data_IF_964360926935
#
_entry.id   IF_964360926935
#
_cell.length_a   1.000
_cell.length_b   1.000
_cell.length_c   1.000
_cell.angle_alpha   90.00
_cell.angle_beta   90.00
_cell.angle_gamma   90.00
#
_symmetry.space_group_name_H-M   'P 1'
#
loop_
_entity.id
_entity.type
_entity.pdbx_description
1 polymer ?
#
# COMPACT_ATOMS: atom_id res chain seq x y z
N UNK A 1 -7.01 -26.40 22.15
CA UNK A 1 -5.43 -26.08 21.49
C UNK A 1 -5.63 -24.19 21.89
N UNK A 2 -6.98 -23.77 20.99
CA UNK A 2 -6.88 -22.65 20.68
C UNK A 2 -6.67 -21.29 21.53
N UNK A 3 -7.32 -21.73 22.72
CA UNK A 3 -7.73 -21.49 24.16
C UNK A 3 -6.22 -21.39 24.91
N UNK A 4 -5.05 -21.85 24.68
CA UNK A 4 -4.18 -22.42 25.60
C UNK A 4 -2.77 -21.73 24.65
N UNK A 5 -3.12 -22.21 22.93
CA UNK A 5 -2.37 -20.87 22.46
C UNK A 5 -2.49 -19.27 22.86
N UNK A 6 -3.76 -19.06 22.66
CA UNK A 6 -4.14 -17.58 23.22
C UNK A 6 -3.54 -17.01 24.44
N UNK A 7 -3.93 -18.08 25.56
CA UNK A 7 -3.22 -17.64 26.76
C UNK A 7 -1.95 -17.95 27.14
N UNK A 8 -0.95 -18.46 25.74
CA UNK A 8 0.53 -18.73 26.13
C UNK A 8 0.75 -20.32 27.09
N UNK A 9 -0.44 -20.96 27.55
CA UNK A 9 -0.23 -21.92 28.74
C UNK A 9 0.73 -22.96 27.85
N UNK A 10 1.85 -23.50 27.26
CA UNK A 10 3.02 -23.90 26.84
C UNK A 10 2.43 -25.40 27.61
N UNK A 11 2.02 -25.76 28.83
CA UNK A 11 2.14 -26.87 29.25
C UNK A 11 0.55 -27.46 28.76
N UNK A 12 -0.38 -26.76 29.06
CA UNK A 12 -1.86 -27.17 28.49
C UNK A 12 -1.94 -27.30 26.90
N UNK A 13 -0.56 -26.73 26.09
CA UNK A 13 -1.01 -27.26 24.66
C UNK A 13 0.23 -28.61 24.47
N UNK A 14 1.52 -28.50 25.29
CA UNK A 14 2.18 -29.83 25.48
C UNK A 14 1.17 -31.00 25.64
N UNK A 15 0.86 -30.91 26.96
CA UNK A 15 -0.80 -32.39 27.11
C UNK A 15 -1.50 -32.46 26.10
N UNK A 16 -2.36 -31.39 25.37
CA UNK A 16 -2.95 -31.48 24.80
C UNK A 16 -2.83 -32.21 23.53
N UNK A 17 -1.04 -32.42 22.95
CA UNK A 17 -0.62 -32.47 21.47
C UNK A 17 -0.24 -33.77 22.08
N UNK A 18 0.03 -34.09 23.16
CA UNK A 18 0.81 -36.11 23.88
C UNK A 18 -0.99 -36.24 24.00
N UNK A 19 -1.86 -36.33 23.87
CA UNK A 19 -3.21 -36.50 23.69
C UNK A 19 -4.00 -37.06 22.29
N UNK A 20 -2.94 -36.17 21.47
CA UNK A 20 -3.17 -36.81 20.04
C UNK A 20 -4.00 -35.39 19.16
N UNK A 21 -3.62 -34.39 20.08
CA UNK A 21 -4.95 -32.92 19.50
C UNK A 21 -4.04 -32.68 18.13
N UNK A 22 -4.55 -32.33 17.04
CA UNK A 22 -3.86 -31.80 15.80
C UNK A 22 -3.96 -30.63 15.74
N UNK A 23 -2.30 -29.72 15.78
CA UNK A 23 -2.03 -28.64 16.20
C UNK A 23 -2.12 -27.53 14.56
N UNK A 24 -2.56 -28.90 13.79
CA UNK A 24 -3.36 -27.56 12.35
C UNK A 24 -4.72 -27.77 12.14
N UNK A 25 -5.40 -28.51 13.29
CA UNK A 25 -6.74 -28.17 13.18
C UNK A 25 -7.01 -26.35 13.30
N UNK A 26 -7.55 -26.25 12.14
CA UNK A 26 -8.55 -25.10 11.58
C UNK A 26 -9.82 -25.16 12.19
N UNK A 27 -10.17 -23.51 12.56
CA UNK A 27 -11.51 -23.61 12.95
C UNK A 27 -12.32 -23.23 11.55
N UNK A 28 -13.70 -22.56 11.20
CA UNK A 28 -14.70 -22.15 10.12
C UNK A 28 -13.88 -21.68 10.01
N UNK A 29 -13.08 -20.51 10.08
CA UNK A 29 -12.44 -19.19 9.22
C UNK A 29 -11.35 -19.12 9.18
N UNK A 30 -10.43 -20.55 8.85
CA UNK A 30 -9.12 -21.12 8.89
C UNK A 30 -8.16 -20.58 9.78
N UNK A 31 -8.63 -19.58 10.65
CA UNK A 31 -7.48 -19.98 12.08
C UNK A 31 -7.37 -21.35 12.60
N UNK A 32 -5.50 -21.65 12.17
CA UNK A 32 -4.99 -22.55 13.26
C UNK A 32 -4.40 -21.32 14.79
N UNK A 33 -4.35 -22.43 15.80
CA UNK A 33 -3.70 -21.91 17.22
C UNK A 33 -2.34 -21.18 16.95
N UNK A 34 -1.73 -21.22 15.57
CA UNK A 34 -0.40 -20.58 15.48
C UNK A 34 -0.74 -19.29 15.53
N UNK A 35 -1.63 -18.82 14.76
CA UNK A 35 -2.11 -17.33 14.82
C UNK A 35 -2.47 -16.59 15.47
N UNK A 36 -3.34 -17.50 17.04
CA UNK A 36 -3.49 -16.79 18.35
C UNK A 36 -2.07 -16.62 19.18
N UNK A 37 -1.46 -17.71 19.13
CA UNK A 37 -0.12 -17.51 19.63
C UNK A 37 0.58 -16.26 18.98
N UNK A 38 1.01 -16.11 18.12
CA UNK A 38 1.55 -14.92 16.83
C UNK A 38 1.19 -13.77 17.34
N UNK A 39 -0.38 -13.49 17.72
CA UNK A 39 -1.00 -12.42 17.80
C UNK A 39 -0.48 -11.72 19.07
N UNK A 40 -0.45 -12.47 20.20
CA UNK A 40 -0.59 -12.66 21.62
C UNK A 40 1.09 -12.51 21.84
N UNK A 41 1.89 -12.95 21.12
CA UNK A 41 3.46 -12.64 21.35
C UNK A 41 3.67 -14.08 22.13
N UNK A 42 3.18 -14.83 21.82
CA UNK A 42 3.65 -16.08 22.83
C UNK A 42 4.71 -16.74 21.91
N UNK A 43 5.77 -16.42 22.33
CA UNK A 43 7.28 -17.14 21.25
C UNK A 43 7.06 -18.72 21.63
N UNK A 44 7.36 -19.06 23.12
CA UNK A 44 7.60 -20.44 23.25
C UNK A 44 5.97 -21.48 22.80
N UNK A 45 4.68 -21.22 22.41
CA UNK A 45 4.00 -21.32 21.94
C UNK A 45 4.12 -21.16 20.42
N UNK A 46 4.51 -20.65 19.72
CA UNK A 46 4.99 -20.35 18.47
C UNK A 46 5.57 -21.18 18.14
N UNK A 47 6.92 -21.30 18.97
CA UNK A 47 8.04 -22.48 19.16
C UNK A 47 7.46 -24.13 18.74
N UNK A 48 6.91 -24.36 20.09
CA UNK A 48 5.93 -25.72 19.69
C UNK A 48 5.04 -25.84 18.79
N UNK A 49 4.29 -25.21 18.48
CA UNK A 49 3.47 -25.22 17.24
C UNK A 49 4.14 -25.68 15.98
N UNK A 50 5.09 -24.65 15.76
CA UNK A 50 6.09 -24.96 14.40
C UNK A 50 7.07 -26.19 14.37
N UNK A 51 7.38 -26.99 15.80
CA UNK A 51 8.47 -28.11 15.65
C UNK A 51 7.34 -29.21 15.60
N UNK A 52 5.46 -29.23 15.65
CA UNK A 52 5.12 -30.21 15.72
C UNK A 52 4.16 -30.25 13.89
N UNK A 53 5.16 -29.54 12.91
CA UNK A 53 5.08 -29.45 12.20
C UNK A 53 3.71 -28.78 11.28
N UNK A 54 3.25 -27.62 12.33
CA UNK A 54 2.13 -27.08 11.78
C UNK A 54 2.80 -25.56 10.88
N UNK A 55 2.00 -25.59 9.32
CA UNK A 55 2.72 -24.83 8.48
C UNK A 55 2.94 -23.59 9.21
N UNK A 56 3.96 -22.70 8.54
CA UNK A 56 4.28 -21.54 9.12
C UNK A 56 3.49 -20.61 8.35
N UNK A 57 2.63 -20.72 7.27
CA UNK A 57 2.24 -19.63 6.40
C UNK A 57 0.67 -19.68 6.10
N UNK A 58 0.13 -20.27 7.37
CA UNK A 58 -1.86 -20.86 7.32
C UNK A 58 -1.89 -19.52 6.85
N UNK A 59 -3.29 -18.99 6.35
CA UNK A 59 -4.02 -17.95 5.89
C UNK A 59 -5.29 -18.16 6.69
N UNK A 60 -5.55 -16.97 7.52
CA UNK A 60 -6.86 -16.52 7.28
C UNK A 60 -7.71 -15.10 7.24
N UNK A 61 -8.76 -15.49 7.70
CA UNK A 61 -9.20 -13.90 7.00
C UNK A 61 -8.66 -12.78 8.04
N UNK A 62 -7.94 -12.71 9.17
CA UNK A 62 -7.27 -11.57 9.36
C UNK A 62 -5.57 -11.42 8.71
N UNK A 63 -5.01 -12.77 8.15
CA UNK A 63 -3.74 -12.80 7.73
C UNK A 63 -3.24 -14.05 8.07
N UNK A 64 -1.52 -13.85 7.66
CA UNK A 64 -1.11 -15.30 8.17
C UNK A 64 -0.59 -14.86 9.99
N UNK A 65 0.12 -15.74 10.62
CA UNK A 65 0.86 -15.64 11.79
C UNK A 65 2.03 -14.18 11.67
N UNK A 66 2.47 -14.77 10.40
CA UNK A 66 3.55 -13.16 10.66
C UNK A 66 2.38 -11.75 10.50
N UNK A 67 1.44 -11.93 9.80
CA UNK A 67 0.65 -10.41 9.79
C UNK A 67 0.69 -10.11 11.21
N UNK A 68 0.02 -10.96 12.10
CA UNK A 68 -0.54 -10.74 13.27
C UNK A 68 0.48 -10.29 14.53
N UNK A 69 1.62 -10.81 13.82
CA UNK A 69 2.15 -10.47 14.97
C UNK A 69 3.33 -9.52 14.45
N UNK A 70 3.67 -8.75 13.67
CA UNK A 70 4.20 -7.74 12.92
C UNK A 70 3.07 -6.29 14.06
N UNK A 71 2.35 -6.44 13.15
CA UNK A 71 0.92 -5.54 13.73
C UNK A 71 0.75 -5.26 15.07
N UNK A 72 1.31 -6.13 15.73
CA UNK A 72 1.19 -5.82 17.34
C UNK A 72 2.78 -6.47 17.84
N UNK A 73 3.70 -5.40 17.28
CA UNK A 73 4.80 -5.53 17.34
C UNK A 73 5.73 -6.72 17.92
N UNK A 74 4.96 -7.82 17.86
CA UNK A 74 6.10 -9.01 18.73
C UNK A 74 7.13 -9.38 17.56
N UNK A 75 8.19 -8.43 18.28
CA UNK A 75 9.42 -8.90 17.51
C UNK A 75 10.34 -9.56 17.69
N UNK A 76 9.84 -10.76 18.62
CA UNK A 76 10.92 -12.19 18.75
C UNK A 76 9.92 -13.12 17.98
N UNK A 77 8.54 -13.18 17.97
CA UNK A 77 7.69 -14.02 17.65
C UNK A 77 8.02 -13.66 15.98
N UNK A 78 8.12 -12.34 15.35
CA UNK A 78 8.39 -12.37 14.02
C UNK A 78 9.80 -12.90 13.87
N UNK A 79 11.22 -13.11 14.43
CA UNK A 79 12.37 -13.75 14.33
C UNK A 79 11.64 -15.27 14.29
N UNK A 80 11.08 -15.43 14.74
CA UNK A 80 10.74 -17.07 14.73
C UNK A 80 10.36 -17.82 13.80
N UNK A 81 9.22 -17.23 13.15
CA UNK A 81 8.30 -17.11 12.06
C UNK A 81 9.22 -17.00 10.83
N UNK A 82 9.92 -16.09 10.55
CA UNK A 82 11.04 -15.96 9.62
C UNK A 82 12.26 -17.28 9.66
N UNK A 83 12.54 -17.31 10.65
CA UNK A 83 13.71 -18.57 11.06
C UNK A 83 12.96 -20.14 10.50
N UNK A 84 11.68 -19.77 10.39
CA UNK A 84 11.20 -21.03 10.21
C UNK A 84 10.48 -21.00 8.64
N UNK A 85 10.87 -19.86 8.34
CA UNK A 85 10.62 -19.66 6.54
C UNK A 85 9.38 -19.31 6.03
N UNK A 86 8.31 -18.12 6.82
CA UNK A 86 7.61 -17.27 6.90
C UNK A 86 8.30 -16.67 5.57
N UNK A 87 6.83 -16.32 4.52
CA UNK A 87 7.61 -15.55 3.84
C UNK A 87 7.16 -14.18 3.91
N UNK A 88 8.63 -13.07 3.85
CA UNK A 88 8.63 -11.84 4.49
C UNK A 88 7.13 -10.92 2.98
N UNK A 89 7.11 -11.30 1.81
CA UNK A 89 6.46 -10.82 0.85
C UNK A 89 4.90 -11.75 0.76
N UNK A 90 4.51 -12.54 1.57
CA UNK A 90 3.30 -12.96 1.14
C UNK A 90 2.01 -11.80 1.41
N UNK A 91 1.01 -11.51 1.08
CA UNK A 91 0.37 -10.77 0.70
C UNK A 91 -0.85 -11.31 1.43
N UNK A 92 -1.48 -10.47 2.80
CA UNK A 92 -2.89 -10.72 2.92
C UNK A 92 -3.98 -9.86 2.53
N UNK A 93 -4.90 -10.38 1.45
CA UNK A 93 -6.36 -9.80 1.07
C UNK A 93 -5.69 -8.94 -0.26
N UNK A 94 -5.18 -9.06 -0.60
CA UNK A 94 -4.16 -8.35 -1.80
C UNK A 94 -3.31 -7.45 -1.74
N UNK A 95 -3.50 -6.44 -0.80
CA UNK A 95 -3.16 -5.30 -0.50
C UNK A 95 -1.97 -4.79 0.83
N UNK A 96 -2.28 -6.48 2.07
CA UNK A 96 -1.41 -6.08 2.98
C UNK A 96 -0.41 -7.02 2.86
N UNK A 97 1.06 -6.47 2.66
CA UNK A 97 2.02 -7.27 3.04
C UNK A 97 2.55 -6.97 4.33
N UNK A 98 3.44 -8.08 4.95
CA UNK A 98 3.84 -7.84 6.15
C UNK A 98 4.43 -6.45 6.41
N UNK A 99 5.18 -6.33 5.08
CA UNK A 99 5.98 -4.80 5.28
C UNK A 99 4.65 -3.41 5.62
N UNK A 100 3.80 -3.63 4.81
CA UNK A 100 2.90 -2.72 4.88
C UNK A 100 2.47 -2.68 6.21
N UNK A 101 2.34 -3.74 6.92
CA UNK A 101 1.30 -4.07 8.39
C UNK A 101 2.55 -3.39 9.10
N UNK A 102 3.69 -3.33 9.15
CA UNK A 102 5.04 -2.82 10.05
C UNK A 102 4.37 -1.35 10.02
N UNK A 103 4.30 -0.76 9.03
CA UNK A 103 4.27 0.68 8.99
C UNK A 103 2.78 1.10 9.16
N UNK A 104 1.34 0.58 8.85
CA UNK A 104 0.14 0.97 9.54
C UNK A 104 0.43 0.89 11.23
N UNK A 105 1.17 -0.43 11.67
CA UNK A 105 1.23 -0.57 12.57
C UNK A 105 2.33 0.18 13.85
N UNK A 106 2.97 1.14 13.18
CA UNK A 106 4.38 1.69 13.62
C UNK A 106 5.43 0.92 14.17
N UNK A 107 5.07 -0.76 13.70
CA UNK A 107 6.28 -1.45 14.59
C UNK A 107 7.74 -1.66 13.71
N UNK A 108 8.50 -0.44 14.14
CA UNK A 108 9.77 0.09 13.55
C UNK A 108 11.11 -1.00 13.49
N UNK A 109 10.82 -2.07 14.94
CA UNK A 109 11.44 -3.10 15.03
C UNK A 109 11.45 -4.38 14.02
N UNK A 110 9.94 -4.49 14.02
CA UNK A 110 9.70 -5.74 12.87
C UNK A 110 9.72 -5.25 11.54
N UNK A 111 9.73 -3.54 11.27
CA UNK A 111 9.83 -3.19 9.80
C UNK A 111 11.18 -3.40 9.38
N UNK A 112 12.62 -3.24 10.27
CA UNK A 112 13.50 -3.58 10.01
C UNK A 112 14.26 -5.08 9.87
N UNK A 113 13.45 -6.03 10.84
CA UNK A 113 13.74 -7.34 10.63
C UNK A 113 12.88 -7.97 9.07
N UNK A 114 11.74 -7.41 8.58
CA UNK A 114 11.08 -7.80 7.34
C UNK A 114 12.35 -7.09 6.49
N UNK A 115 12.79 -6.36 6.37
CA UNK A 115 13.81 -5.60 5.29
C UNK A 115 14.75 -6.53 5.06
N UNK A 116 15.33 -6.63 6.28
CA UNK A 116 16.83 -7.79 6.43
C UNK A 116 16.43 -9.25 6.30
N UNK A 117 15.22 -9.68 6.15
CA UNK A 117 14.41 -10.89 5.70
C UNK A 117 14.61 -10.89 4.07
N UNK A 118 14.32 -9.89 3.07
CA UNK A 118 13.94 -9.40 2.26
C UNK A 118 12.69 -9.05 1.57
N UNK A 119 12.19 -8.45 2.92
CA UNK A 119 10.57 -7.95 1.98
C UNK A 119 10.80 -6.78 1.11
N UNK A 120 10.01 -6.64 -0.25
CA UNK A 120 10.12 -5.64 -0.73
C UNK A 120 9.66 -4.72 -0.54
N UNK A 121 10.22 -3.77 -0.56
CA UNK A 121 10.30 -2.24 -0.17
C UNK A 121 9.18 -1.51 -0.81
N UNK A 122 9.59 -1.89 -2.36
CA UNK A 122 8.36 -0.84 -3.24
C UNK A 122 6.99 -2.05 -2.94
N UNK A 123 6.63 -3.03 -2.58
CA UNK A 123 5.52 -3.68 -2.40
C UNK A 123 4.14 -2.46 -2.65
N UNK A 124 3.66 -2.97 -3.39
CA UNK A 124 2.17 -1.99 -3.66
C UNK A 124 1.10 -2.90 -4.28
N UNK A 125 -0.19 -2.93 -3.63
CA UNK A 125 -1.52 -3.64 -4.35
C UNK A 125 -1.59 -2.75 -5.75
N UNK A 126 -2.35 -3.34 -6.95
CA UNK A 126 -2.43 -2.10 -8.19
C UNK A 126 -3.64 -1.11 -7.69
N UNK A 127 -3.43 -0.99 -6.29
CA UNK A 127 -4.39 0.67 -6.45
C UNK A 127 -4.09 1.27 -4.75
N UNK A 128 -3.07 0.86 -4.14
CA UNK A 128 -2.54 0.90 -2.75
C UNK A 128 -1.41 1.75 -2.97
N UNK A 129 -1.25 2.93 -1.67
CA UNK A 129 0.26 3.23 -1.55
C UNK A 129 1.50 1.97 -1.62
N UNK A 130 2.67 2.30 -1.80
CA UNK A 130 4.15 1.99 -0.86
C UNK A 130 3.89 1.95 -0.13
N UNK A 131 4.77 1.75 0.96
CA UNK A 131 5.59 1.53 2.57
C UNK A 131 5.70 2.76 2.47
N UNK A 132 6.91 3.58 1.22
CA UNK A 132 7.07 5.16 1.45
C UNK A 132 6.20 5.82 1.54
N UNK A 133 5.14 5.66 0.73
CA UNK A 133 4.11 6.55 0.92
C UNK A 133 3.01 6.37 2.58
N UNK A 134 2.95 5.58 2.79
CA UNK A 134 2.29 5.52 4.34
C UNK A 134 3.11 6.13 5.32
N UNK A 135 4.22 5.73 5.42
CA UNK A 135 5.05 6.27 6.00
C UNK A 135 5.51 7.90 5.32
N UNK A 136 5.59 8.74 4.86
CA UNK A 136 5.02 9.93 4.25
C UNK A 136 3.96 10.43 4.81
N UNK A 137 2.57 9.70 4.47
CA UNK A 137 1.80 10.93 4.93
C UNK A 137 1.22 10.53 6.55
N UNK A 138 1.90 9.50 6.85
CA UNK A 138 1.68 9.48 8.65
C UNK A 138 2.85 10.33 8.86
N UNK A 139 3.74 11.29 8.36
CA UNK A 139 4.96 11.87 8.98
C UNK A 139 6.13 10.48 10.11
N UNK A 140 5.99 9.68 9.66
CA UNK A 140 6.82 8.72 9.93
C UNK A 140 8.35 9.02 9.73
N UNK A 141 8.87 9.47 10.47
CA UNK A 141 10.24 10.38 9.80
C UNK A 141 11.34 8.89 9.62
N UNK A 142 11.70 8.00 10.99
CA UNK A 142 12.25 6.88 11.17
C UNK A 142 11.94 5.82 9.86
N UNK A 143 10.74 5.48 10.10
CA UNK A 143 10.31 4.73 8.37
C UNK A 143 10.80 5.15 7.21
N UNK A 144 10.62 6.74 7.05
CA UNK A 144 10.70 6.95 5.66
C UNK A 144 12.66 7.09 5.55
N UNK A 145 13.67 7.28 6.48
CA UNK A 145 14.77 7.07 6.51
C UNK A 145 15.43 5.76 6.12
N UNK A 146 14.79 4.87 6.86
CA UNK A 146 14.66 3.15 7.00
C UNK A 146 14.69 2.77 5.30
N UNK A 147 13.21 3.25 5.20
CA UNK A 147 12.91 2.73 3.40
C UNK A 147 13.31 3.65 2.30
N UNK A 148 14.04 4.32 2.66
CA UNK A 148 15.10 4.65 1.53
C UNK A 148 16.61 4.25 1.41
N UNK A 149 16.93 4.14 3.16
CA UNK A 149 18.29 3.47 2.99
C UNK A 149 18.11 1.62 2.05
N UNK A 150 16.94 1.56 2.51
CA UNK A 150 16.69 0.00 1.80
C UNK A 150 16.14 -0.22 0.43
N UNK A 151 15.86 1.12 -0.70
CA UNK A 151 15.79 0.93 -1.88
C UNK A 151 14.24 1.53 -2.08
N UNK A 152 13.60 1.76 -1.38
CA UNK A 152 12.14 2.27 -1.85
C UNK A 152 12.19 3.40 -2.69
N UNK A 153 12.00 3.61 -3.93
CA UNK A 153 11.55 4.27 -5.36
C UNK A 153 10.49 5.46 -4.34
N UNK A 154 11.21 6.77 -4.35
CA UNK A 154 10.34 8.07 -4.34
C UNK A 154 9.77 8.27 -5.08
N UNK A 155 9.72 7.94 -6.29
CA UNK A 155 9.17 8.37 -7.69
C UNK A 155 7.86 7.37 -8.28
N UNK A 156 7.93 6.37 -7.16
CA UNK A 156 6.24 5.24 -7.57
C UNK A 156 4.97 6.11 -7.62
N UNK A 157 4.22 6.70 -8.28
CA UNK A 157 3.37 7.75 -7.85
C UNK A 157 1.92 6.55 -7.67
N UNK A 158 0.93 6.84 -6.67
CA UNK A 158 0.05 6.40 -6.00
C UNK A 158 -1.10 5.94 -7.00
N UNK A 159 -2.54 5.89 -6.87
CA UNK A 159 -3.47 6.07 -7.94
C UNK A 159 -3.86 7.15 -8.15
N UNK A 160 -3.79 8.35 -7.48
CA UNK A 160 -3.79 9.74 -8.06
C UNK A 160 -2.73 10.25 -8.79
N UNK A 161 -1.89 9.49 -9.24
CA UNK A 161 -0.37 9.84 -9.82
C UNK A 161 0.09 11.07 -8.67
N UNK A 162 -0.11 10.84 -7.18
CA UNK A 162 0.64 12.07 -6.40
C UNK A 162 1.98 11.35 -6.08
N UNK A 163 3.30 11.24 -6.33
CA UNK A 163 4.65 10.53 -5.68
C UNK A 163 4.81 11.52 -4.29
N UNK A 164 5.52 10.75 -3.19
CA UNK A 164 5.72 10.98 -1.83
C UNK A 164 6.30 11.98 -1.79
N UNK A 165 6.78 13.09 -2.34
CA UNK A 165 7.39 14.50 -2.16
C UNK A 165 6.26 15.27 -2.15
N UNK A 166 4.97 14.89 -3.11
CA UNK A 166 3.96 15.70 -2.75
C UNK A 166 2.95 15.69 -2.23
N UNK A 167 3.00 14.31 -1.49
CA UNK A 167 2.27 14.49 -0.37
C UNK A 167 2.52 14.81 1.33
N UNK A 168 4.55 14.70 1.22
CA UNK A 168 4.97 15.65 2.38
C UNK A 168 4.90 17.34 2.04
N UNK A 169 4.78 17.54 1.07
CA UNK A 169 4.22 19.02 1.02
C UNK A 169 3.25 19.07 1.12
N UNK A 170 1.52 18.96 0.81
CA UNK A 170 0.43 18.97 0.80
C UNK A 170 0.07 19.06 2.02
N UNK A 171 0.81 17.95 3.03
CA UNK A 171 1.05 17.83 4.70
C UNK A 171 1.58 18.61 5.17
N UNK A 172 2.36 19.66 4.48
CA UNK A 172 3.25 20.92 4.89
C UNK A 172 4.89 20.30 5.84
N UNK A 173 4.97 19.29 5.19
CA UNK A 173 6.45 18.86 6.07
C UNK A 173 7.28 18.69 5.53
N UNK A 174 7.80 19.88 5.70
CA UNK A 174 9.22 20.66 5.43
C UNK A 174 10.34 19.39 5.21
N UNK A 175 10.82 19.21 6.55
CA UNK A 175 11.62 18.37 6.61
C UNK A 175 12.03 16.61 6.08
N UNK A 176 9.99 16.50 5.00
CA UNK A 176 10.31 15.48 4.44
C UNK A 176 10.24 15.45 3.21
N UNK A 177 10.07 16.83 3.01
CA UNK A 177 10.49 17.20 1.14
C UNK A 177 11.79 17.29 1.31
N UNK A 178 12.43 17.97 2.14
CA UNK A 178 13.96 18.27 1.50
C UNK A 178 14.39 16.84 1.92
N UNK A 179 14.13 15.90 2.70
CA UNK A 179 14.73 14.42 2.62
C UNK A 179 14.52 13.73 1.20
N UNK A 180 13.54 13.95 0.74
CA UNK A 180 12.89 13.44 -0.40
C UNK A 180 13.70 14.09 -1.52
N UNK A 181 13.36 15.40 -1.69
CA UNK A 181 13.93 15.96 -2.78
C UNK A 181 15.21 15.63 -3.76
N UNK A 182 16.34 15.34 -3.19
CA UNK A 182 17.69 14.50 -4.25
C UNK A 182 17.16 13.56 -4.58
N UNK A 183 16.14 12.30 -4.06
CA UNK A 183 15.86 11.20 -4.38
C UNK A 183 14.56 11.27 -5.79
N UNK A 184 14.21 12.52 -5.31
CA UNK A 184 12.78 12.27 -6.57
C UNK A 184 13.11 13.09 -7.67
N UNK A 185 12.67 12.35 -9.02
CA UNK A 185 13.15 13.04 -10.52
C UNK A 185 12.43 14.27 -10.55
N UNK A 186 12.63 15.36 -11.11
CA UNK A 186 11.73 16.54 -11.54
C UNK A 186 10.16 16.18 -12.25
N UNK A 187 9.75 16.95 -11.56
CA UNK A 187 8.04 16.69 -11.80
C UNK A 187 7.73 17.42 -12.37
N UNK A 188 7.64 17.25 -14.23
CA UNK A 188 7.01 18.34 -14.61
C UNK A 188 5.93 19.53 -14.50
N UNK A 189 4.56 19.47 -13.78
CA UNK A 189 4.16 20.03 -13.69
C UNK A 189 4.27 21.32 -12.34
N UNK A 190 5.30 20.90 -11.68
CA UNK A 190 6.15 21.94 -10.81
C UNK A 190 6.86 23.06 -11.09
N UNK A 191 6.37 23.72 -11.35
CA UNK A 191 6.76 25.14 -12.00
C UNK A 191 7.93 25.57 -11.36
N UNK A 192 8.53 25.31 -10.40
CA UNK A 192 10.13 25.42 -9.81
C UNK A 192 10.41 24.34 -9.07
N UNK A 193 10.75 23.79 -10.08
CA UNK A 193 11.75 22.76 -8.87
C UNK A 193 12.56 23.22 -8.02
N UNK A 194 12.41 23.28 -6.64
CA UNK A 194 12.82 23.46 -5.56
C UNK A 194 12.36 23.51 -4.31
N UNK A 195 12.51 23.14 -3.45
CA UNK A 195 12.02 22.58 -1.97
C UNK A 195 11.06 24.03 -1.73
N UNK A 196 11.69 24.91 -1.51
CA UNK A 196 10.65 26.03 -1.45
C UNK A 196 9.51 26.35 -3.15
N UNK A 197 9.79 26.12 -3.68
CA UNK A 197 8.78 25.96 -4.97
C UNK A 197 8.18 24.69 -4.69
N UNK A 198 8.26 23.31 -4.45
CA UNK A 198 7.03 22.93 -4.35
C UNK A 198 6.22 22.98 -2.92
N UNK A 199 7.06 23.43 -1.74
CA UNK A 199 6.13 23.87 -0.72
C UNK A 199 5.39 24.99 -0.96
N UNK A 200 5.74 26.21 -1.92
CA UNK A 200 4.73 27.05 -2.55
C UNK A 200 3.75 26.58 -2.94
N UNK A 201 3.84 25.21 -4.02
CA UNK A 201 2.73 24.76 -4.46
C UNK A 201 2.12 24.13 -4.07
N UNK A 202 2.37 23.34 -3.22
CA UNK A 202 1.57 22.80 -2.13
C UNK A 202 0.68 23.55 -1.36
N UNK A 203 1.46 24.76 -0.88
CA UNK A 203 1.02 26.14 0.30
C UNK A 203 -0.15 26.96 -0.50
N UNK A 204 0.15 27.04 -2.23
CA UNK A 204 -0.70 27.92 -2.65
C UNK A 204 -2.30 27.60 -2.45
N UNK A 205 -3.04 28.03 -1.77
CA UNK A 205 -4.31 27.61 -1.90
C UNK A 205 -5.12 27.37 -3.52
N UNK A 206 -5.10 26.02 -3.48
CA UNK A 206 -5.55 25.64 -4.73
C UNK A 206 -6.63 26.61 -5.04
N UNK A 207 -6.43 27.71 -5.71
CA UNK A 207 -6.81 28.82 -5.99
C UNK A 207 -8.45 29.22 -5.40
N UNK A 208 -7.97 29.73 -4.31
CA UNK A 208 -9.17 30.21 -3.49
C UNK A 208 -9.50 31.50 -4.68
N UNK A 209 -9.40 31.05 -5.55
CA UNK A 209 -10.70 32.25 -6.49
C UNK A 209 -12.04 32.43 -5.71
N UNK A 210 -11.50 33.22 -4.37
CA UNK A 210 -13.33 33.80 -4.02
C UNK A 210 -14.27 34.69 -4.78
N UNK A 211 -14.32 34.19 -5.87
CA UNK A 211 -14.87 34.95 -7.17
C UNK A 211 -15.69 33.68 -7.96
N UNK A 212 -16.34 33.19 -7.03
CA UNK A 212 -17.76 32.71 -8.08
C UNK A 212 -17.69 31.63 -8.73
N UNK A 213 -16.47 31.22 -9.25
CA UNK A 213 -16.12 29.93 -10.21
C UNK A 213 -17.16 28.48 -9.64
N UNK A 214 -17.71 28.07 -10.25
CA UNK A 214 -18.88 26.87 -10.17
C UNK A 214 -17.92 25.91 -9.76
N UNK A 215 -18.31 24.65 -9.63
CA UNK A 215 -17.64 23.62 -9.18
C UNK A 215 -17.47 23.04 -10.82
N UNK A 216 -17.98 23.38 -11.81
CA UNK A 216 -18.25 23.11 -13.46
C UNK A 216 -16.88 23.21 -13.82
N UNK A 217 -16.61 24.42 -13.54
CA UNK A 217 -15.55 25.62 -14.03
C UNK A 217 -14.39 24.73 -13.54
N UNK A 218 -13.82 24.36 -12.19
CA UNK A 218 -13.21 24.37 -11.63
C UNK A 218 -12.70 22.19 -12.32
N UNK A 219 -14.06 22.09 -12.43
CA UNK A 219 -13.91 20.40 -13.08
C UNK A 219 -12.95 20.58 -14.40
N UNK A 220 -13.62 21.59 -14.96
CA UNK A 220 -12.91 22.04 -16.14
C UNK A 220 -11.77 22.33 -16.83
N UNK A 221 -11.20 22.99 -15.86
CA UNK A 221 -9.79 23.22 -15.51
C UNK A 221 -9.25 21.87 -15.63
N UNK A 222 -9.55 21.33 -14.06
CA UNK A 222 -8.36 20.28 -13.90
C UNK A 222 -8.63 19.36 -14.89
N UNK A 223 -9.51 18.79 -15.32
CA UNK A 223 -9.41 17.92 -17.19
C UNK A 223 -9.22 18.78 -17.91
N UNK A 224 -8.74 19.93 -18.40
CA UNK A 224 -8.07 20.45 -19.29
C UNK A 224 -6.57 20.20 -18.91
N UNK A 225 -6.10 20.76 -17.90
CA UNK A 225 -4.62 20.37 -17.01
C UNK A 225 -4.63 18.67 -17.35
N UNK A 226 -5.18 17.88 -17.04
CA UNK A 226 -4.93 16.50 -17.25
C UNK A 226 -4.66 16.27 -18.58
N UNK A 227 -5.48 16.64 -19.68
CA UNK A 227 -4.75 16.84 -21.01
C UNK A 227 -4.34 17.40 -21.70
N UNK A 228 -4.22 18.47 -21.22
CA UNK A 228 -2.68 19.18 -21.69
C UNK A 228 -1.29 18.06 -21.17
N UNK A 229 -1.46 17.79 -19.79
CA UNK A 229 0.04 16.71 -19.63
C UNK A 229 0.11 15.70 -19.78
N UNK A 230 -1.05 14.73 -20.43
CA UNK A 230 -1.02 13.50 -21.40
C UNK A 230 -0.86 14.20 -22.82
N UNK A 231 -0.81 14.69 -23.10
CA UNK A 231 -0.60 15.11 -24.64
C UNK A 231 1.19 15.69 -24.52
N UNK A 232 2.12 15.99 -23.28
CA UNK A 232 2.96 16.13 -23.38
C UNK A 232 3.82 14.82 -23.13
N UNK A 233 3.29 13.38 -23.15
CA UNK A 233 3.59 12.30 -22.62
C UNK A 233 3.83 12.32 -20.93
N UNK A 234 3.55 13.32 -20.24
CA UNK A 234 3.56 13.32 -18.91
C UNK A 234 2.47 13.03 -17.97
N UNK A 235 2.64 10.97 -18.20
CA UNK A 235 1.08 10.46 -17.70
C UNK A 235 1.02 10.57 -16.26
N UNK A 236 1.94 11.09 -15.37
CA UNK A 236 1.86 10.79 -13.81
C UNK A 236 1.30 12.20 -13.78
N UNK A 237 1.49 13.69 -14.21
CA UNK A 237 0.89 14.94 -13.75
C UNK A 237 -0.45 14.23 -14.52
N UNK A 238 -0.66 13.69 -15.41
CA UNK A 238 -1.75 14.01 -16.07
C UNK A 238 -2.87 12.98 -15.21
N UNK A 239 -2.70 11.71 -14.21
CA UNK A 239 -3.21 10.87 -13.18
C UNK A 239 -3.51 11.80 -12.37
N UNK A 240 -2.32 12.76 -12.05
CA UNK A 240 -2.51 13.75 -10.84
C UNK A 240 -4.00 15.03 -10.97
N UNK A 241 -3.68 15.42 -11.99
CA UNK A 241 -5.39 15.85 -12.56
C UNK A 241 -7.09 15.25 -12.75
N UNK A 242 -6.43 14.38 -13.46
CA UNK A 242 -7.58 13.10 -13.29
C UNK A 242 -8.31 12.99 -11.84
N UNK A 243 -7.22 12.68 -10.56
CA UNK A 243 -7.34 11.92 -9.52
C UNK A 243 -7.94 12.90 -8.58
N UNK A 244 -7.22 14.46 -8.91
CA UNK A 244 -8.24 15.49 -8.26
C UNK A 244 -9.29 16.28 -9.04
N UNK A 245 -9.90 15.60 -10.00
CA UNK A 245 -11.56 15.77 -10.54
C UNK A 245 -12.22 14.42 -9.59
N UNK A 246 -11.44 13.19 -9.64
CA UNK A 246 -12.18 12.21 -8.72
C UNK A 246 -12.39 12.42 -7.17
N UNK A 247 -11.83 13.19 -6.71
CA UNK A 247 -11.98 13.74 -5.48
C UNK A 247 -13.25 14.33 -5.53
N UNK A 248 -13.15 15.37 -6.49
CA UNK A 248 -14.30 16.27 -6.62
C UNK A 248 -15.81 15.58 -6.91
N UNK A 249 -15.35 14.76 -8.20
CA UNK A 249 -16.90 14.41 -8.65
C UNK A 249 -16.44 12.80 -8.86
N UNK A 250 -16.82 11.67 -8.25
CA UNK A 250 -16.14 10.45 -7.75
C UNK A 250 -17.01 9.61 -8.90
N UNK A 251 -18.08 10.33 -9.33
CA UNK A 251 -19.27 9.12 -10.72
C UNK A 251 -19.01 9.65 -12.00
N UNK A 252 -17.84 10.24 -12.34
CA UNK A 252 -17.17 10.81 -13.21
C UNK A 252 -16.65 9.51 -14.20
N UNK A 253 -16.79 8.70 -14.57
CA UNK A 253 -16.72 7.36 -15.14
C UNK A 253 -15.33 8.43 -16.84
N UNK A 254 -15.45 9.33 -16.79
CA UNK A 254 -14.51 9.62 -17.79
C UNK A 254 -12.90 10.15 -17.25
N UNK A 255 -12.62 9.94 -16.20
CA UNK A 255 -11.53 10.44 -15.34
C UNK A 255 -10.99 8.93 -14.98
N UNK A 256 -11.31 8.15 -14.63
CA UNK A 256 -10.74 6.42 -14.97
C UNK A 256 -10.38 6.32 -16.14
N UNK A 257 -11.62 6.26 -17.53
CA UNK A 257 -10.84 5.65 -18.63
C UNK A 257 -9.79 6.67 -19.10
N UNK A 258 -9.12 7.80 -18.75
CA UNK A 258 -8.18 8.61 -19.18
C UNK A 258 -7.19 8.25 -18.12
N UNK A 259 -7.29 7.19 -16.94
CA UNK A 259 -6.31 7.29 -16.26
C UNK A 259 -6.00 6.01 -16.65
N UNK A 260 -7.03 5.23 -16.72
CA UNK A 260 -6.56 3.56 -17.22
C UNK A 260 -5.44 3.97 -18.19
N UNK A 261 -5.91 4.73 -19.58
CA UNK A 261 -4.71 5.34 -20.54
C UNK A 261 -3.58 5.39 -19.99
N UNK A 262 -3.09 6.52 -19.25
CA UNK A 262 -1.83 6.71 -18.24
C UNK A 262 -1.25 5.31 -18.18
N UNK A 263 -2.39 4.50 -17.14
CA UNK A 263 -1.41 3.16 -17.01
C UNK A 263 -0.78 2.54 -18.20
N UNK A 264 -1.99 2.62 -19.31
CA UNK A 264 -1.23 1.56 -20.37
C UNK A 264 -0.59 2.43 -20.99
N UNK A 265 0.45 3.44 -21.13
CA UNK A 265 1.08 4.14 -21.47
C UNK A 265 2.22 4.22 -20.70
N UNK A 266 2.15 3.78 -19.21
CA UNK A 266 3.52 3.47 -18.28
C UNK A 266 3.53 1.86 -18.58
N UNK A 267 2.75 1.04 -19.47
CA UNK A 267 2.57 -0.66 -19.37
C UNK A 267 2.41 -1.24 -17.89
N UNK A 268 1.72 -0.57 -17.11
CA UNK A 268 1.12 -0.82 -16.18
C UNK A 268 -0.26 -1.50 -16.32
N UNK A 269 -0.25 -2.64 -16.98
CA UNK A 269 -1.47 -3.11 -17.40
C UNK A 269 -2.50 -4.05 -16.37
N UNK A 270 -2.24 -3.99 -15.20
CA UNK A 270 -3.28 -4.39 -14.36
C UNK A 270 -3.98 -3.30 -13.81
N UNK A 271 -3.09 -1.95 -13.21
CA UNK A 271 -3.46 -0.94 -13.00
C UNK A 271 -4.80 -0.20 -13.97
N UNK A 272 -4.16 -0.38 -15.49
CA UNK A 272 -5.15 0.35 -16.49
C UNK A 272 -6.70 -1.00 -16.20
N UNK A 273 -6.73 -1.89 -16.43
CA UNK A 273 -7.47 -2.99 -16.16
C UNK A 273 -8.63 -3.05 -15.19
N UNK A 274 -7.99 -2.47 -13.58
CA UNK A 274 -9.09 -2.18 -12.57
C UNK A 274 -9.59 -0.77 -12.85
N UNK A 275 -9.14 -0.01 -13.70
CA UNK A 275 -9.40 1.64 -13.84
C UNK A 275 -10.58 1.41 -15.63
N UNK A 276 -10.23 0.17 -15.65
CA UNK A 276 -11.61 -0.29 -17.15
C UNK A 276 -12.71 -0.64 -16.32
N UNK A 277 -12.46 -1.76 -15.49
CA UNK A 277 -13.67 -2.04 -15.02
C UNK A 277 -14.62 -1.48 -14.20
N UNK A 278 -13.73 -0.30 -13.15
CA UNK A 278 -14.74 0.40 -12.39
C UNK A 278 -15.56 1.35 -13.72
N UNK A 279 -14.90 1.64 -14.75
CA UNK A 279 -15.87 2.54 -15.73
C UNK A 279 -16.74 1.62 -16.18
N UNK A 280 -16.47 0.25 -16.70
CA UNK A 280 -17.79 -0.92 -17.09
C UNK A 280 -19.13 -0.87 -16.02
N UNK A 281 -18.11 -0.64 -14.44
CA UNK A 281 -18.94 -1.39 -13.36
C UNK A 281 -20.46 0.60 -13.86
N UNK A 282 -19.34 1.77 -13.58
CA UNK A 282 -20.32 2.90 -13.29
C UNK A 282 -21.28 3.08 -14.79
N UNK A 283 -20.66 2.56 -15.79
CA UNK A 283 -21.36 2.95 -17.09
C UNK A 283 -20.96 2.02 -17.90
N UNK A 284 -22.02 0.47 -18.12
CA UNK A 284 -21.88 -0.80 -18.73
C UNK A 284 -22.00 -0.64 -19.97
N UNK A 285 -22.97 0.31 -20.97
CA UNK A 285 -22.97 0.09 -22.15
C UNK A 285 -22.08 1.55 -22.82
N UNK A 286 -21.08 1.81 -22.33
CA UNK A 286 -20.06 2.76 -23.01
C UNK A 286 -19.16 2.22 -23.63
N UNK A 287 -18.60 1.71 -24.76
CA UNK A 287 -18.25 0.70 -25.49
C UNK A 287 -16.41 1.22 -25.26
N UNK A 288 -16.41 2.99 -25.20
CA UNK A 288 -14.77 3.48 -24.34
C UNK A 288 -14.41 2.19 -23.97
N UNK A 289 -15.35 2.11 -22.67
CA UNK A 289 -14.81 1.53 -21.19
C UNK A 289 -14.38 -0.22 -21.70
N UNK A 290 -15.27 -0.91 -22.73
CA UNK A 290 -14.53 -2.02 -22.68
C UNK A 290 -13.44 -2.01 -23.85
N UNK A 291 -13.12 -1.15 -24.87
CA UNK A 291 -12.25 -1.33 -25.37
C UNK A 291 -10.90 -0.99 -24.67
N UNK A 292 -11.12 -0.20 -23.43
CA UNK A 292 -9.65 0.06 -22.30
C UNK A 292 -9.32 -1.45 -22.02
N UNK A 293 -10.39 -2.23 -21.25
CA UNK A 293 -10.49 -3.48 -20.66
C UNK A 293 -9.79 -4.32 -21.59
N UNK A 294 -10.12 -4.30 -23.21
CA UNK A 294 -9.85 -5.23 -24.13
C UNK A 294 -7.96 -4.80 -24.46
N UNK A 295 -7.70 -3.58 -24.03
CA UNK A 295 -6.30 -3.43 -24.47
C UNK A 295 -5.83 -3.46 -22.84
N UNK A 296 -6.04 -3.48 -22.09
CA UNK A 296 -5.48 -3.58 -20.41
C UNK A 296 -4.94 -5.17 -20.07
N UNK A 297 -6.18 -6.07 -21.03
CA UNK A 297 -5.58 -7.63 -21.13
C UNK A 297 -4.90 -8.07 -21.93
N UNK A 298 -4.54 -7.13 -23.03
CA UNK A 298 -3.42 -7.46 -23.85
C UNK A 298 -2.24 -7.07 -23.39
N UNK A 299 -1.51 -6.63 -22.72
CA UNK A 299 -0.69 -6.41 -21.64
C UNK A 299 -0.49 -7.22 -20.50
N UNK A 300 -1.25 -8.37 -19.98
CA UNK A 300 -1.11 -9.40 -19.43
C UNK A 300 -0.54 -10.95 -19.66
#
# INVERSE_FOLDING_TARGET
MFYAAFGGNVEVMRYLLDRGADPSMADDRGSVSLHNAAEEGHCEAVRLLLSKGVHVDPMDHRGMPLHLAVAKDHVEVVKVLLEHGADPNRVANHVFSPLMMAVCGKALKCMKLLIEAGADVNVHGYSGPTPLMEAVDDGLMDFVMILLEAGADPNIPNQHGAVPIELAAARGQCELVEILFPKTKPIPSQPVWSVNGIMNTARSPRIKHQDASSVEQRIADLKSRGKEAFGKEDYITAMYFYGLVMDIDPLDCTMFANRSLCWLRMREGDRALEDARQCIMMRPRWSKAWYREGKALSFM
#
